data_IF_425059294778
#
_entry.id   IF_425059294778
#
_cell.length_a   1.000
_cell.length_b   1.000
_cell.length_c   1.000
_cell.angle_alpha   90.00
_cell.angle_beta   90.00
_cell.angle_gamma   90.00
#
_symmetry.space_group_name_H-M   'P 1'
#
loop_
_entity.id
_entity.type
_entity.pdbx_description
1 polymer ?
#
# COMPACT_ATOMS: atom_id res chain seq x y z
N UNK A 1 59.38 -3.82 41.52
CA UNK A 1 57.99 -3.86 41.25
C UNK A 1 57.79 -2.79 40.43
N UNK A 2 57.22 -2.65 38.89
CA UNK A 2 56.08 -2.73 38.58
C UNK A 2 55.72 -1.53 38.53
N UNK A 3 55.18 -0.49 37.09
CA UNK A 3 54.90 -1.26 35.71
C UNK A 3 55.33 -0.23 34.79
N UNK A 4 56.31 -0.47 34.08
CA UNK A 4 56.11 0.50 32.85
C UNK A 4 55.98 -0.82 31.58
N UNK A 5 54.53 -0.53 31.18
CA UNK A 5 54.08 -2.29 30.81
C UNK A 5 52.46 -1.19 30.09
N UNK A 6 52.30 -0.46 29.53
CA UNK A 6 51.59 -0.27 28.65
C UNK A 6 51.68 0.29 27.02
N UNK A 7 52.12 0.01 26.44
CA UNK A 7 52.20 -0.04 24.84
C UNK A 7 51.16 0.54 24.50
N UNK A 8 52.32 1.41 23.96
CA UNK A 8 51.49 2.48 22.72
C UNK A 8 51.37 1.55 21.06
N UNK A 9 50.25 0.96 21.32
CA UNK A 9 50.13 0.34 20.12
C UNK A 9 48.43 0.97 19.91
N UNK A 10 48.96 2.31 19.47
CA UNK A 10 48.19 3.20 17.99
C UNK A 10 49.13 3.03 17.43
N UNK A 11 48.97 2.11 16.44
CA UNK A 11 49.24 2.28 15.08
C UNK A 11 48.97 3.30 14.18
N UNK A 12 49.98 4.24 13.94
CA UNK A 12 49.94 5.32 13.67
C UNK A 12 49.63 5.26 12.14
N UNK A 13 48.45 5.20 11.46
CA UNK A 13 48.55 4.86 9.83
C UNK A 13 48.48 6.22 9.48
N UNK A 14 49.83 6.62 8.77
CA UNK A 14 50.50 7.58 8.29
C UNK A 14 50.13 7.45 6.72
N UNK A 15 49.41 8.56 6.18
CA UNK A 15 48.47 8.25 4.43
C UNK A 15 49.62 8.62 3.80
N UNK A 16 50.48 7.73 3.31
CA UNK A 16 52.03 7.68 2.29
C UNK A 16 51.09 7.92 1.05
N UNK A 17 51.54 8.45 0.26
CA UNK A 17 51.37 8.46 -1.23
C UNK A 17 52.00 7.05 -2.16
N UNK A 18 51.27 6.18 -2.44
CA UNK A 18 52.18 5.18 -3.35
C UNK A 18 53.58 5.72 -4.53
N UNK A 19 54.38 5.20 -4.51
CA UNK A 19 55.26 5.11 -5.53
C UNK A 19 54.69 4.25 -7.25
N UNK A 20 55.17 5.38 -8.28
CA UNK A 20 55.10 5.13 -9.50
C UNK A 20 54.81 3.51 -9.88
N UNK A 21 55.88 2.87 -9.05
CA UNK A 21 55.77 1.56 -9.75
C UNK A 21 55.30 0.44 -8.83
N UNK A 22 54.54 0.73 -8.15
CA UNK A 22 53.36 0.44 -6.59
C UNK A 22 52.01 0.41 -6.89
N UNK A 23 51.84 1.53 -7.99
CA UNK A 23 50.51 1.74 -7.74
C UNK A 23 49.65 0.68 -8.58
N UNK A 24 48.97 -0.30 -8.42
CA UNK A 24 48.24 -1.39 -8.98
C UNK A 24 47.03 -0.33 -8.86
N UNK A 25 45.98 0.21 -8.20
CA UNK A 25 44.72 0.85 -8.52
C UNK A 25 44.54 1.36 -9.77
N UNK A 26 42.85 1.12 -10.00
CA UNK A 26 42.55 1.64 -11.38
C UNK A 26 41.19 2.75 -11.53
N UNK A 27 41.12 3.33 -12.54
CA UNK A 27 39.72 4.12 -12.77
C UNK A 27 40.17 5.14 -11.96
N UNK A 28 41.35 5.60 -12.19
CA UNK A 28 41.87 6.40 -11.10
C UNK A 28 41.66 6.81 -9.88
N UNK A 29 41.37 5.92 -9.33
CA UNK A 29 41.53 5.81 -7.76
C UNK A 29 42.90 6.45 -7.05
N UNK A 30 42.47 6.54 -5.78
CA UNK A 30 43.86 7.10 -4.81
C UNK A 30 44.28 5.84 -4.10
N UNK A 31 45.49 5.74 -4.18
CA UNK A 31 46.51 4.45 -3.79
C UNK A 31 47.08 5.65 -2.50
N UNK A 32 47.27 4.98 -1.03
CA UNK A 32 47.54 5.37 -0.28
C UNK A 32 48.31 4.07 0.25
N UNK A 33 49.64 4.14 0.74
CA UNK A 33 50.36 3.35 1.63
C UNK A 33 50.05 3.15 3.21
N UNK A 34 49.50 2.27 3.73
CA UNK A 34 49.44 1.91 5.14
C UNK A 34 50.41 0.68 5.91
N UNK A 35 51.08 1.66 6.50
CA UNK A 35 51.45 0.77 7.87
C UNK A 35 51.15 0.16 8.66
N UNK A 36 50.84 -0.85 9.16
CA UNK A 36 49.84 -1.69 10.35
C UNK A 36 51.51 -2.24 10.90
N UNK A 37 51.47 -1.92 11.90
CA UNK A 37 52.86 -2.57 12.21
C UNK A 37 54.03 -2.84 11.84
N UNK A 38 54.40 -3.94 11.51
CA UNK A 38 55.69 -4.03 10.49
C UNK A 38 55.41 -4.94 9.05
N UNK A 39 54.08 -4.41 8.58
CA UNK A 39 54.03 -4.78 7.43
C UNK A 39 53.41 -3.55 7.09
N UNK A 40 53.66 -3.18 5.36
CA UNK A 40 53.12 -2.49 4.63
C UNK A 40 52.00 -2.81 3.23
N UNK A 41 51.00 -2.29 3.47
CA UNK A 41 49.92 -2.56 2.67
C UNK A 41 49.54 -1.30 1.59
N UNK A 42 49.46 -1.47 0.54
CA UNK A 42 48.46 -0.37 -0.95
C UNK A 42 47.10 -0.91 -0.84
N UNK A 43 46.56 0.26 -0.21
CA UNK A 43 45.05 0.60 -0.52
C UNK A 43 44.75 1.62 -1.45
N UNK A 44 43.60 1.12 -2.05
CA UNK A 44 42.96 1.76 -2.77
C UNK A 44 42.02 2.43 -2.74
N UNK A 45 41.89 3.93 -2.47
CA UNK A 45 40.37 4.33 -2.27
C UNK A 45 39.30 4.72 -3.68
N UNK A 46 38.71 3.66 -4.08
CA UNK A 46 38.19 4.05 -5.21
C UNK A 46 37.39 5.26 -5.34
N UNK A 47 37.43 5.71 -6.63
CA UNK A 47 36.37 7.06 -6.96
C UNK A 47 34.87 6.38 -6.95
N UNK A 48 33.54 6.85 -7.25
CA UNK A 48 32.45 6.99 -7.18
C UNK A 48 32.03 5.78 -8.38
N UNK A 49 31.23 4.66 -8.26
CA UNK A 49 31.14 4.09 -9.39
C UNK A 49 32.11 2.37 -9.31
N UNK A 50 32.66 2.59 -8.97
CA UNK A 50 33.61 1.27 -8.93
C UNK A 50 33.71 0.88 -6.96
N UNK A 51 34.65 -0.68 -7.44
CA UNK A 51 34.72 -1.31 -6.34
C UNK A 51 35.82 -2.42 -6.80
N UNK A 52 36.10 -3.17 -5.54
CA UNK A 52 37.11 -4.02 -5.76
C UNK A 52 38.66 -3.39 -4.86
N UNK A 53 39.48 -4.70 -4.48
CA UNK A 53 40.57 -4.19 -4.19
C UNK A 53 41.26 -3.62 -5.15
N UNK A 54 41.36 -3.40 -6.48
CA UNK A 54 42.17 -2.53 -7.05
C UNK A 54 41.35 -1.62 -7.43
N UNK A 55 40.03 -1.09 -6.80
CA UNK A 55 38.95 -0.58 -7.71
C UNK A 55 38.91 -0.60 -9.59
N UNK A 56 39.06 -2.16 -9.89
CA UNK A 56 38.36 -2.48 -11.47
C UNK A 56 36.73 -2.81 -11.46
N UNK A 57 36.57 -3.32 -10.52
CA UNK A 57 35.57 -3.71 -10.59
C UNK A 57 34.19 -2.38 -10.70
N UNK A 58 33.06 -2.48 -11.64
CA UNK A 58 32.26 -1.01 -11.88
C UNK A 58 30.98 -1.57 -10.63
N UNK A 59 30.69 -0.54 -9.96
CA UNK A 59 29.26 -0.84 -9.44
C UNK A 59 28.26 -1.31 -10.08
N UNK A 60 27.40 -2.47 -9.73
CA UNK A 60 26.35 -2.79 -9.96
C UNK A 60 25.43 -3.18 -8.78
N UNK A 61 25.01 -1.86 -8.34
CA UNK A 61 23.49 -2.12 -7.37
C UNK A 61 22.19 -3.21 -7.49
N UNK A 62 22.19 -2.73 -8.70
CA UNK A 62 20.60 -3.92 -9.33
C UNK A 62 21.09 -5.57 -9.31
N UNK A 63 22.24 -5.96 -9.04
CA UNK A 63 22.59 -7.36 -9.25
C UNK A 63 23.54 -7.61 -8.18
N UNK A 64 24.83 -6.96 -7.37
CA UNK A 64 25.55 -7.92 -6.77
C UNK A 64 25.97 -6.71 -5.64
N UNK A 65 25.65 -5.03 -5.69
CA UNK A 65 26.34 -4.71 -4.90
C UNK A 65 24.93 -4.04 -3.89
N UNK A 66 23.93 -4.38 -3.67
CA UNK A 66 22.80 -3.97 -2.94
C UNK A 66 23.45 -4.66 -1.70
N UNK A 67 22.96 -3.63 -0.13
CA UNK A 67 23.57 -4.23 0.62
C UNK A 67 21.41 -4.92 1.24
N UNK A 68 21.48 -5.72 0.78
CA UNK A 68 20.07 -6.42 1.21
C UNK A 68 20.15 -7.35 2.30
N UNK A 69 19.45 -7.12 3.88
CA UNK A 69 19.11 -7.99 4.85
C UNK A 69 18.67 -9.35 4.51
N UNK A 70 17.96 -9.48 3.34
CA UNK A 70 17.31 -10.78 3.24
C UNK A 70 17.97 -11.24 1.74
N UNK A 71 18.57 -12.42 2.43
CA UNK A 71 19.22 -13.43 1.54
C UNK A 71 18.68 -14.23 0.18
N UNK A 72 17.32 -14.35 0.30
CA UNK A 72 15.95 -14.57 -0.26
C UNK A 72 15.42 -13.41 -1.39
N UNK A 73 16.06 -12.44 -1.50
CA UNK A 73 15.99 -11.37 -2.71
C UNK A 73 16.63 -10.66 -3.15
N UNK A 74 16.57 -10.89 -4.65
CA UNK A 74 17.27 -10.28 -5.45
C UNK A 74 17.72 -8.67 -5.45
N UNK A 75 18.74 -7.96 -5.52
CA UNK A 75 18.89 -6.63 -5.73
C UNK A 75 17.37 -6.29 -6.36
N UNK A 76 17.45 -6.27 -7.88
CA UNK A 76 16.33 -5.90 -7.94
C UNK A 76 14.99 -5.89 -7.50
N UNK A 77 14.62 -6.66 -6.91
CA UNK A 77 13.57 -6.52 -5.90
C UNK A 77 13.77 -6.04 -4.67
N UNK A 78 14.54 -5.50 -4.43
CA UNK A 78 15.14 -5.21 -2.92
C UNK A 78 15.10 -3.76 -3.09
N UNK A 79 15.89 -2.99 -4.06
CA UNK A 79 15.54 -1.91 -4.85
C UNK A 79 14.32 -0.84 -5.60
N UNK A 80 14.03 -1.80 -5.89
CA UNK A 80 12.48 -1.35 -6.81
C UNK A 80 11.50 -2.30 -6.71
N UNK A 81 11.18 -3.08 -5.68
CA UNK A 81 10.03 -3.54 -5.24
C UNK A 81 9.42 -4.66 -7.15
N UNK A 82 8.23 -3.77 -7.71
CA UNK A 82 7.61 -4.25 -8.86
C UNK A 82 8.27 -3.89 -10.11
N UNK A 83 9.53 -2.82 -10.04
CA UNK A 83 9.78 -2.38 -10.83
C UNK A 83 11.31 -2.85 -11.25
N UNK A 84 11.55 -2.36 -12.55
CA UNK A 84 12.75 -3.17 -12.92
C UNK A 84 13.77 -1.42 -12.46
N UNK A 85 14.95 -2.39 -11.99
CA UNK A 85 16.20 -1.60 -11.54
C UNK A 85 17.01 -0.95 -12.74
N UNK A 86 17.87 -0.09 -12.79
CA UNK A 86 18.89 0.14 -13.75
C UNK A 86 19.89 0.88 -12.86
N UNK A 87 21.28 0.41 -13.40
CA UNK A 87 21.96 1.54 -12.77
C UNK A 87 22.56 3.07 -13.21
N UNK A 88 22.25 4.11 -12.21
CA UNK A 88 22.76 5.44 -12.48
C UNK A 88 24.42 5.80 -12.11
N UNK A 89 24.39 6.64 -13.17
CA UNK A 89 26.00 7.42 -12.53
C UNK A 89 25.97 8.33 -11.49
N UNK A 90 24.89 8.34 -11.42
CA UNK A 90 24.43 9.99 -9.91
C UNK A 90 23.66 9.30 -8.48
N UNK A 91 24.58 9.36 -7.31
CA UNK A 91 23.73 8.95 -6.29
C UNK A 91 22.43 9.25 -6.42
N UNK A 92 21.68 8.13 -6.02
CA UNK A 92 22.26 6.85 -5.11
C UNK A 92 23.00 5.31 -6.16
N UNK A 93 23.48 5.82 -7.41
CA UNK A 93 23.70 4.81 -8.27
C UNK A 93 22.37 3.81 -8.44
N UNK A 94 21.52 3.87 -8.46
CA UNK A 94 20.24 3.11 -9.04
C UNK A 94 19.30 3.97 -9.39
N UNK A 95 18.54 3.61 -10.09
CA UNK A 95 17.13 4.41 -10.55
C UNK A 95 16.25 3.15 -10.57
N UNK A 96 14.89 3.65 -10.39
CA UNK A 96 13.90 2.60 -10.69
C UNK A 96 12.97 3.05 -11.64
N UNK A 97 12.52 1.65 -12.83
CA UNK A 97 11.40 1.85 -13.35
C UNK A 97 9.84 1.48 -12.53
N UNK A 98 9.52 2.19 -12.43
CA UNK A 98 8.18 1.35 -11.74
C UNK A 98 6.80 0.49 -12.63
N UNK A 99 7.02 1.25 -13.50
CA UNK A 99 6.02 0.52 -14.49
C UNK A 99 4.72 1.50 -14.15
N UNK A 100 3.63 1.04 -14.74
CA UNK A 100 2.52 2.01 -14.72
C UNK A 100 1.51 1.91 -13.75
N UNK A 101 1.77 1.34 -12.14
CA UNK A 101 0.81 0.79 -11.70
C UNK A 101 1.69 1.47 -10.22
N UNK A 102 2.92 1.69 -10.29
CA UNK A 102 3.22 1.76 -9.00
C UNK A 102 4.37 3.13 -9.48
N UNK A 103 4.54 4.19 -7.92
CA UNK A 103 5.53 5.65 -8.21
C UNK A 103 6.18 5.41 -6.98
N UNK A 104 6.89 6.38 -6.72
CA UNK A 104 7.70 6.60 -5.66
C UNK A 104 9.24 6.12 -6.19
N UNK A 105 10.76 6.64 -5.26
CA UNK A 105 11.67 6.29 -5.60
C UNK A 105 11.90 4.85 -6.17
N UNK A 106 12.13 3.83 -5.33
CA UNK A 106 11.90 2.32 -4.81
C UNK A 106 10.79 1.65 -5.49
N UNK A 107 9.68 2.57 -6.22
CA UNK A 107 8.17 2.09 -6.80
C UNK A 107 7.51 1.45 -5.17
N UNK A 108 7.37 1.78 -4.25
CA UNK A 108 7.24 1.51 -2.76
C UNK A 108 5.84 2.33 -2.81
N UNK A 109 5.15 2.99 -3.35
CA UNK A 109 3.86 3.55 -3.51
C UNK A 109 3.24 3.05 -4.45
N UNK A 110 1.77 2.31 -4.22
CA UNK A 110 1.05 1.99 -5.07
C UNK A 110 0.31 3.28 -5.71
N UNK A 111 0.22 3.16 -7.41
CA UNK A 111 -0.33 4.57 -7.98
C UNK A 111 -1.10 3.83 -9.44
N UNK A 112 -2.02 3.15 -8.64
CA UNK A 112 -3.30 2.68 -9.71
C UNK A 112 -4.29 3.85 -9.31
N UNK A 113 -5.44 3.63 -10.73
CA UNK A 113 -6.68 4.05 -10.85
C UNK A 113 -7.46 4.50 -9.39
N UNK A 114 -7.89 3.22 -8.73
CA UNK A 114 -8.18 3.11 -7.09
C UNK A 114 -7.49 3.94 -6.11
N UNK A 115 -5.62 4.29 -6.12
CA UNK A 115 -5.24 4.78 -5.17
C UNK A 115 -5.43 6.46 -5.11
N UNK A 116 -6.33 6.85 -5.76
CA UNK A 116 -6.92 8.26 -6.05
C UNK A 116 -8.50 8.52 -5.62
N UNK A 117 -9.25 8.87 -4.56
CA UNK A 117 -10.34 8.85 -4.37
C UNK A 117 -11.23 10.01 -5.15
N UNK A 118 -10.56 10.95 -5.79
CA UNK A 118 -11.17 11.95 -6.64
C UNK A 118 -11.22 11.56 -7.49
N UNK A 119 -10.73 10.30 -8.19
CA UNK A 119 -10.57 10.45 -9.55
C UNK A 119 -11.70 8.53 -9.72
N UNK A 120 -12.00 8.31 -8.87
CA UNK A 120 -12.80 7.03 -8.54
C UNK A 120 -13.87 6.42 -10.01
N UNK A 121 -13.59 5.75 -10.22
CA UNK A 121 -14.52 5.61 -11.63
C UNK A 121 -16.06 4.97 -11.54
N UNK A 122 -15.93 4.47 -9.78
CA UNK A 122 -17.26 3.50 -9.27
C UNK A 122 -18.22 4.54 -9.31
N UNK A 123 -18.57 5.92 -9.48
CA UNK A 123 -19.12 6.61 -8.72
C UNK A 123 -19.79 5.99 -7.25
N UNK A 124 -21.09 5.64 -6.97
CA UNK A 124 -21.67 4.99 -5.69
C UNK A 124 -21.16 3.50 -5.21
N UNK A 125 -19.52 3.65 -5.62
CA UNK A 125 -19.14 1.88 -5.33
C UNK A 125 -17.70 2.42 -4.85
N UNK A 126 -16.85 1.21 -4.29
CA UNK A 126 -15.64 1.25 -3.66
C UNK A 126 -15.15 0.97 -5.12
N UNK A 127 -13.58 1.15 -5.62
CA UNK A 127 -12.80 0.96 -6.22
C UNK A 127 -12.17 0.05 -6.14
N UNK A 128 -11.97 -0.88 -6.69
CA UNK A 128 -10.81 -2.10 -6.68
C UNK A 128 -10.21 -2.36 -7.77
N UNK A 129 -8.76 -2.41 -7.40
CA UNK A 129 -7.68 -3.09 -8.95
C UNK A 129 -7.34 -4.18 -8.30
N UNK A 130 -7.13 -5.51 -9.16
CA UNK A 130 -7.00 -6.54 -9.64
C UNK A 130 -5.61 -6.60 -10.07
N UNK A 131 -4.41 -6.33 -9.38
CA UNK A 131 -2.98 -7.01 -9.67
C UNK A 131 -3.03 -7.73 -11.02
N UNK A 132 -2.22 -7.61 -11.45
CA UNK A 132 -1.92 -8.40 -12.70
C UNK A 132 -3.15 -9.03 -14.09
N UNK A 133 -4.10 -8.35 -13.77
CA UNK A 133 -5.13 -8.52 -14.66
C UNK A 133 -6.12 -6.67 -15.46
N UNK A 134 -5.33 -5.97 -14.99
CA UNK A 134 -5.40 -4.54 -15.52
C UNK A 134 -7.17 -4.22 -15.38
N UNK A 135 -7.33 -5.52 -14.49
CA UNK A 135 -8.94 -4.88 -14.37
C UNK A 135 -9.16 -3.94 -12.62
N UNK A 136 -9.88 -3.07 -13.02
CA UNK A 136 -10.81 -2.48 -12.08
C UNK A 136 -12.46 -2.99 -11.98
N UNK A 137 -12.47 -3.17 -10.68
CA UNK A 137 -14.18 -3.84 -10.08
C UNK A 137 -14.60 -2.63 -9.38
N UNK A 138 -15.72 -2.48 -9.86
CA UNK A 138 -16.83 -1.54 -8.63
C UNK A 138 -17.51 -2.51 -7.88
N UNK A 139 -17.14 -1.95 -6.54
CA UNK A 139 -18.26 -2.95 -5.32
C UNK A 139 -19.44 -1.52 -4.63
N UNK A 140 -20.46 -1.91 -5.17
CA UNK A 140 -20.90 -1.13 -5.01
C UNK A 140 -21.77 -1.09 -3.53
N UNK A 141 -22.08 0.14 -3.24
CA UNK A 141 -22.25 0.36 -1.87
C UNK A 141 -24.17 0.07 -1.88
N UNK A 142 -24.19 0.11 -0.63
CA UNK A 142 -25.78 -0.39 -0.01
C UNK A 142 -26.04 0.56 -0.44
N UNK A 143 -27.74 -0.13 -1.50
CA UNK A 143 -28.66 0.81 -2.21
C UNK A 143 -28.36 0.80 -3.67
N UNK A 144 -27.59 0.79 -4.18
CA UNK A 144 -26.43 0.80 -5.58
C UNK A 144 -26.71 -0.43 -6.17
N UNK A 145 -26.62 -0.44 -7.22
CA UNK A 145 -26.32 -1.85 -8.62
C UNK A 145 -25.44 -1.51 -9.67
N UNK A 146 -24.73 -2.03 -10.09
CA UNK A 146 -23.72 -1.65 -11.47
C UNK A 146 -25.10 -1.91 -12.69
N UNK A 147 -24.70 -0.99 -13.63
CA UNK A 147 -25.82 -0.39 -14.33
C UNK A 147 -24.72 -1.56 -15.78
N UNK A 148 -25.73 -2.37 -15.63
CA UNK A 148 -25.41 -3.58 -16.91
C UNK A 148 -25.42 -3.15 -18.64
N UNK A 149 -26.40 -1.89 -18.60
CA UNK A 149 -26.60 -1.69 -19.65
C UNK A 149 -25.26 -0.60 -20.16
N UNK A 150 -24.54 -0.07 -19.31
CA UNK A 150 -22.94 0.23 -19.60
C UNK A 150 -22.02 -0.67 -19.52
N UNK A 151 -21.25 -1.15 -20.74
CA UNK A 151 -20.06 -1.39 -21.93
C UNK A 151 -19.05 -1.13 -20.38
N UNK A 152 -17.80 -2.37 -20.17
CA UNK A 152 -16.91 -1.90 -19.10
C UNK A 152 -16.01 -1.58 -20.07
N UNK A 153 -15.42 -0.30 -19.23
CA UNK A 153 -15.08 1.35 -19.49
C UNK A 153 -13.34 0.98 -19.84
N UNK A 154 -12.88 1.42 -21.09
CA UNK A 154 -11.09 1.31 -21.37
C UNK A 154 -10.38 2.68 -21.26
N UNK A 155 -9.85 2.80 -19.86
CA UNK A 155 -9.12 3.90 -19.75
C UNK A 155 -7.42 3.19 -19.69
N UNK A 156 -6.83 4.81 -20.15
CA UNK A 156 -5.60 4.44 -20.24
C UNK A 156 -4.67 5.04 -19.08
N UNK A 157 -4.55 4.27 -18.28
CA UNK A 157 -3.02 4.57 -17.03
C UNK A 157 -2.08 4.85 -16.89
N UNK A 158 -1.15 5.68 -17.06
CA UNK A 158 0.18 5.74 -17.20
C UNK A 158 0.92 5.13 -18.45
N UNK A 159 -0.10 4.82 -19.33
CA UNK A 159 0.05 4.41 -20.95
C UNK A 159 -0.08 2.79 -21.02
N UNK A 160 -1.03 2.16 -19.77
CA UNK A 160 -1.62 0.92 -19.80
C UNK A 160 -3.09 1.15 -20.24
N UNK A 161 -3.22 0.38 -20.81
CA UNK A 161 -4.58 0.38 -20.90
C UNK A 161 -5.63 -0.56 -19.31
N UNK A 162 -6.79 -0.04 -18.91
CA UNK A 162 -7.18 -0.98 -18.11
C UNK A 162 -8.21 -1.07 -18.00
N UNK A 163 -9.44 -2.08 -18.10
CA UNK A 163 -11.09 -2.17 -18.28
C UNK A 163 -11.54 -2.40 -16.66
N UNK A 164 -12.52 -1.32 -16.56
CA UNK A 164 -13.04 -1.00 -15.43
C UNK A 164 -14.54 -1.62 -15.62
N UNK A 165 -15.10 -2.18 -14.68
CA UNK A 165 -16.33 -2.49 -14.73
C UNK A 165 -17.07 -1.60 -15.10
N UNK A 166 -18.76 -2.05 -15.40
CA UNK A 166 -20.03 -1.02 -15.16
C UNK A 166 -20.22 -0.10 -13.68
N UNK A 167 -20.20 1.01 -13.88
CA UNK A 167 -19.92 2.02 -12.16
C UNK A 167 -21.67 1.73 -11.96
N UNK A 168 -21.87 1.97 -10.34
CA UNK A 168 -22.44 1.72 -9.55
C UNK A 168 -23.31 2.93 -9.62
N UNK A 169 -23.83 3.14 -10.75
CA UNK A 169 -24.88 4.02 -10.91
C UNK A 169 -26.58 3.81 -10.96
N UNK A 170 -27.69 2.58 -10.96
CA UNK A 170 -28.39 1.99 -10.56
C UNK A 170 -28.75 1.55 -9.34
N UNK A 171 -29.83 2.48 -8.57
CA UNK A 171 -30.57 2.31 -7.13
C UNK A 171 -31.09 0.38 -7.35
N UNK A 172 -30.55 0.32 -5.81
CA UNK A 172 -31.48 -1.15 -5.53
C UNK A 172 -32.90 -1.14 -5.73
N UNK A 173 -33.43 -2.12 -6.81
CA UNK A 173 -34.79 -1.20 -6.46
C UNK A 173 -35.44 -2.97 -5.73
N UNK A 174 -36.45 -2.50 -4.69
CA UNK A 174 -36.87 -3.70 -3.67
C UNK A 174 -38.16 -3.56 -3.68
N UNK A 175 -39.27 -4.80 -3.96
CA UNK A 175 -40.58 -4.55 -3.73
C UNK A 175 -41.12 -4.20 -5.06
N UNK A 176 -42.64 -3.88 -5.02
CA UNK A 176 -43.49 -3.67 -6.21
C UNK A 176 -43.31 -2.29 -6.91
N UNK A 177 -42.57 -1.61 -6.07
CA UNK A 177 -42.44 0.08 -6.08
C UNK A 177 -41.25 0.76 -6.52
N UNK A 178 -39.99 -0.62 -6.95
CA UNK A 178 -38.94 -0.18 -7.40
C UNK A 178 -38.04 0.45 -6.11
N UNK A 179 -38.16 0.97 -5.39
CA UNK A 179 -37.15 1.65 -4.56
C UNK A 179 -37.48 0.79 -2.94
N UNK A 180 -35.79 0.60 -2.53
CA UNK A 180 -35.93 0.44 -1.49
C UNK A 180 -36.22 2.09 -0.21
N UNK A 181 -36.94 2.06 0.54
CA UNK A 181 -37.37 3.18 1.96
C UNK A 181 -36.25 3.33 2.34
N UNK A 182 -35.58 4.58 1.85
CA UNK A 182 -34.67 4.94 2.78
C UNK A 182 -35.18 5.28 4.37
N UNK A 183 -34.91 4.49 5.55
CA UNK A 183 -35.62 4.45 7.01
C UNK A 183 -34.46 5.50 7.67
N UNK A 184 -35.11 7.22 7.33
CA UNK A 184 -34.81 7.64 7.89
C UNK A 184 -35.05 7.68 9.71
N UNK A 185 -34.45 8.70 10.52
CA UNK A 185 -35.08 8.35 12.06
C UNK A 185 -36.27 8.99 12.00
N UNK A 186 -36.86 9.38 11.46
CA UNK A 186 -38.48 10.18 11.07
C UNK A 186 -39.56 9.22 10.32
N UNK A 187 -38.91 8.49 9.38
CA UNK A 187 -39.52 7.68 8.82
C UNK A 187 -39.76 6.49 9.89
N UNK A 188 -39.00 5.85 10.53
CA UNK A 188 -39.13 4.89 11.60
C UNK A 188 -40.01 5.29 12.61
N UNK A 189 -39.73 6.41 13.41
CA UNK A 189 -40.87 7.46 14.24
C UNK A 189 -42.51 7.06 13.66
N UNK A 190 -42.80 6.86 12.30
CA UNK A 190 -44.15 6.62 12.11
C UNK A 190 -44.68 5.47 12.14
N UNK A 191 -43.79 4.48 12.23
CA UNK A 191 -44.05 3.08 12.20
C UNK A 191 -43.88 3.01 13.77
N UNK A 192 -43.21 3.53 14.30
CA UNK A 192 -43.66 2.87 16.16
C UNK A 192 -45.31 4.02 16.47
N UNK A 193 -45.54 5.02 15.88
CA UNK A 193 -47.21 5.99 16.15
C UNK A 193 -47.90 4.80 16.00
N UNK A 194 -47.71 4.02 14.36
CA UNK A 194 -48.59 2.86 14.08
C UNK A 194 -49.06 1.70 14.92
N UNK A 195 -48.08 1.13 15.30
CA UNK A 195 -47.83 0.29 16.38
C UNK A 195 -48.32 0.66 17.54
N UNK A 196 -48.15 1.75 18.47
CA UNK A 196 -48.56 2.06 19.64
C UNK A 196 -50.17 2.86 19.61
N UNK A 197 -50.76 2.77 18.31
CA UNK A 197 -52.26 3.29 17.98
C UNK A 197 -53.13 2.05 17.88
N UNK A 198 -52.13 0.86 17.38
CA UNK A 198 -52.36 -0.10 16.82
C UNK A 198 -52.34 -1.38 18.31
N UNK A 199 -51.83 -1.17 19.54
CA UNK A 199 -51.29 -1.65 20.60
C UNK A 199 -52.88 -1.01 21.54
N UNK A 200 -53.02 0.18 21.35
CA UNK A 200 -54.08 0.40 22.27
C UNK A 200 -55.19 0.18 21.90
N UNK A 201 -55.86 0.19 20.37
CA UNK A 201 -56.93 -0.16 20.22
C UNK A 201 -57.17 -1.89 20.72
N UNK A 202 -56.15 -2.24 20.66
CA UNK A 202 -55.73 -3.81 21.11
C UNK A 202 -56.80 -4.03 22.36
N UNK A 203 -55.69 -3.16 23.02
CA UNK A 203 -56.10 -2.85 24.56
C UNK A 203 -57.29 -2.24 24.82
N UNK A 204 -57.82 -1.35 24.37
CA UNK A 204 -58.82 -0.68 24.45
C UNK A 204 -60.20 -1.74 23.76
N UNK A 205 -60.14 -2.76 23.36
CA UNK A 205 -61.11 -3.63 22.86
C UNK A 205 -60.90 -5.01 23.87
N UNK A 206 -59.60 -5.66 24.01
CA UNK A 206 -59.61 -6.40 25.70
C UNK A 206 -60.17 -5.74 26.29
N UNK A 207 -59.67 -4.48 26.84
CA UNK A 207 -60.44 -4.00 27.95
C UNK A 207 -62.01 -3.91 27.90
N UNK A 208 -63.15 -3.79 26.98
CA UNK A 208 -64.55 -3.42 26.61
C UNK A 208 -64.80 -5.00 26.82
N UNK A 209 -64.01 -5.87 26.46
CA UNK A 209 -64.25 -7.33 26.39
C UNK A 209 -64.76 -7.81 28.53
N UNK A 210 -63.74 -7.56 28.79
CA UNK A 210 -63.45 -8.00 30.19
C UNK A 210 -64.39 -6.93 31.01
N UNK A 211 -64.75 -5.73 30.40
CA UNK A 211 -65.63 -5.21 31.25
C UNK A 211 -67.35 -5.91 30.93
N UNK A 212 -67.50 -6.31 29.81
CA UNK A 212 -68.82 -6.65 29.16
C UNK A 212 -68.88 -7.67 30.23
N UNK A 213 -67.89 -8.86 30.11
CA UNK A 213 -68.19 -9.81 30.72
C UNK A 213 -68.23 -10.34 31.99
N UNK A 214 -67.36 -8.88 32.92
CA UNK A 214 -67.65 -8.91 34.38
C UNK A 214 -68.73 -8.13 35.05
N UNK A 215 -69.74 -7.62 34.05
CA UNK A 215 -71.31 -6.87 33.65
C UNK A 215 -72.01 -8.12 34.02
N UNK A 216 -71.90 -9.24 33.10
CA UNK A 216 -72.46 -10.01 32.99
C UNK A 216 -72.14 -11.46 34.19
N UNK A 217 -71.67 -11.70 34.96
CA UNK A 217 -70.87 -12.03 35.60
C UNK A 217 -71.91 -11.39 37.05
N UNK A 218 -71.45 -10.45 37.09
CA UNK A 218 -72.27 -9.83 38.52
C UNK A 218 -74.06 -9.50 38.21
N UNK A 219 -74.58 -9.67 36.93
CA UNK A 219 -75.77 -9.92 36.64
C UNK A 219 -76.41 -10.95 37.34
N UNK A 220 -75.88 -11.76 36.88
CA UNK A 220 -76.44 -13.31 37.28
C UNK A 220 -75.95 -13.90 38.77
N UNK A 221 -75.45 -13.20 39.62
CA UNK A 221 -75.13 -13.29 41.10
C UNK A 221 -76.43 -12.48 41.99
N UNK A 222 -77.25 -12.00 41.43
CA UNK A 222 -78.85 -11.79 41.84
C UNK A 222 -80.18 -11.92 41.85
#
# INVERSE_FOLDING_TARGET
>A
MAAALILTRYAIAKDEPCDEDGNTCKNGATCIKVKQKAKTQNLCICKPQFTGWDCSVPLDFCKTHCKSYRKDISCQQALCNQGTCVNSQEYPYYTCNCGPFFSGQNCEMEYNPCSQQATNPCDHGTCLFIRGTNQVICQCHTGWTANLNQQIMKLTWNGTDIFVSPPCTEPVKRGITGAAPILTPKTKAVWYVIFILSLALLLWRLAAVIHAAIAKITNNTQ
#
